data_IF_633042248847
#
_entry.id   IF_633042248847
#
_cell.length_a   1.000
_cell.length_b   1.000
_cell.length_c   1.000
_cell.angle_alpha   90.00
_cell.angle_beta   90.00
_cell.angle_gamma   90.00
#
_symmetry.space_group_name_H-M   'P 1'
#
loop_
_entity.id
_entity.type
_entity.pdbx_description
1 polymer ?
#
# COMPACT_ATOMS: atom_id res chain seq x y z
N UNK A 1 -16.09 -24.28 -18.03
CA UNK A 1 -15.90 -24.66 -16.86
C UNK A 1 -16.78 -23.52 -16.15
N UNK A 2 -17.79 -23.93 -15.59
CA UNK A 2 -18.15 -22.57 -14.67
C UNK A 2 -17.80 -22.80 -13.14
N UNK A 3 -18.10 -21.44 -12.24
CA UNK A 3 -17.74 -21.95 -10.95
C UNK A 3 -19.19 -21.07 -10.12
N UNK A 4 -19.01 -21.79 -8.77
CA UNK A 4 -20.17 -20.78 -7.83
C UNK A 4 -19.19 -19.85 -7.24
N UNK A 5 -18.95 -17.92 -7.85
CA UNK A 5 -18.69 -17.44 -7.13
C UNK A 5 -19.31 -16.42 -6.16
N UNK A 6 -18.96 -15.93 -5.31
CA UNK A 6 -19.58 -14.82 -4.56
C UNK A 6 -18.65 -13.73 -4.22
N UNK A 7 -19.27 -12.67 -4.31
CA UNK A 7 -18.17 -11.43 -4.10
C UNK A 7 -18.93 -10.98 -2.68
N UNK A 8 -17.61 -10.65 -1.95
CA UNK A 8 -18.63 -10.62 -0.61
C UNK A 8 -19.02 -8.96 -0.34
N UNK A 9 -17.90 -8.61 -0.69
CA UNK A 9 -18.00 -7.14 -0.07
C UNK A 9 -17.83 -6.24 -1.42
N UNK A 10 -17.54 -5.06 -1.13
CA UNK A 10 -17.45 -4.09 -2.54
C UNK A 10 -16.02 -3.97 -2.97
N UNK A 11 -15.50 -4.63 -3.88
CA UNK A 11 -14.06 -4.97 -4.22
C UNK A 11 -13.65 -3.75 -5.28
N UNK A 12 -14.62 -3.10 -6.00
CA UNK A 12 -14.54 -1.65 -6.86
C UNK A 12 -14.00 -2.68 -8.20
N UNK A 13 -14.33 -2.89 -8.64
CA UNK A 13 -14.41 -4.18 -10.00
C UNK A 13 -14.70 -2.88 -11.18
N UNK A 14 -14.04 -3.06 -11.82
CA UNK A 14 -14.41 -1.81 -13.31
C UNK A 14 -15.48 -2.98 -14.39
N UNK A 15 -16.13 -2.25 -14.55
CA UNK A 15 -17.49 -2.89 -15.68
C UNK A 15 -17.34 -4.11 -16.63
N UNK A 16 -16.14 -3.54 -17.14
CA UNK A 16 -15.74 -4.53 -18.24
C UNK A 16 -15.25 -5.78 -17.28
N UNK A 17 -14.41 -5.95 -16.32
CA UNK A 17 -13.91 -7.21 -15.35
C UNK A 17 -15.37 -7.71 -14.27
N UNK A 18 -16.24 -6.82 -13.94
CA UNK A 18 -17.69 -7.68 -13.88
C UNK A 18 -18.39 -8.64 -15.13
N UNK A 19 -17.97 -7.93 -16.00
CA UNK A 19 -18.75 -8.55 -17.46
C UNK A 19 -17.87 -10.23 -17.32
N UNK A 20 -16.74 -9.90 -17.79
CA UNK A 20 -15.87 -10.88 -17.57
C UNK A 20 -15.99 -12.02 -16.52
N UNK A 21 -16.00 -11.51 -15.41
CA UNK A 21 -15.93 -12.63 -14.09
C UNK A 21 -17.28 -13.24 -14.25
N UNK A 22 -18.36 -12.59 -14.89
CA UNK A 22 -19.76 -13.05 -15.16
C UNK A 22 -19.69 -13.93 -16.04
N UNK A 23 -18.79 -14.20 -16.91
CA UNK A 23 -18.57 -15.26 -17.91
C UNK A 23 -17.96 -16.19 -17.49
N UNK A 24 -17.57 -16.64 -16.37
CA UNK A 24 -16.88 -17.79 -15.39
C UNK A 24 -17.79 -18.08 -14.52
N UNK A 25 -19.27 -17.50 -14.18
CA UNK A 25 -19.94 -17.53 -12.68
C UNK A 25 -21.09 -19.00 -13.24
N UNK A 26 -20.74 -19.52 -12.42
CA UNK A 26 -22.48 -20.41 -12.66
C UNK A 26 -23.81 -19.92 -12.74
N UNK A 27 -23.72 -18.80 -11.78
CA UNK A 27 -24.62 -17.63 -11.31
C UNK A 27 -24.53 -16.50 -11.70
N UNK A 28 -25.50 -15.73 -11.96
CA UNK A 28 -25.66 -14.13 -12.03
C UNK A 28 -25.10 -13.62 -10.28
N UNK A 29 -23.72 -12.87 -10.81
CA UNK A 29 -22.96 -12.46 -9.59
C UNK A 29 -23.95 -11.29 -8.78
N UNK A 30 -23.58 -11.21 -7.61
CA UNK A 30 -23.94 -9.82 -6.89
C UNK A 30 -23.05 -8.88 -6.56
N UNK A 31 -22.40 -7.96 -7.10
CA UNK A 31 -21.64 -7.02 -6.34
C UNK A 31 -22.25 -6.12 -5.15
N UNK A 32 -21.92 -6.28 -4.27
CA UNK A 32 -22.21 -5.10 -2.72
C UNK A 32 -21.85 -4.24 -3.27
N UNK A 33 -22.55 -3.04 -2.84
CA UNK A 33 -21.94 -2.14 -2.72
C UNK A 33 -21.62 -1.28 -1.50
N UNK A 34 -21.83 -2.13 -0.41
CA UNK A 34 -21.51 -2.15 1.10
C UNK A 34 -20.07 -1.78 1.24
N UNK A 35 -19.29 -0.85 1.59
CA UNK A 35 -17.88 -1.15 1.84
C UNK A 35 -17.37 -1.77 3.06
N UNK A 36 -18.15 -1.88 3.83
CA UNK A 36 -17.87 -2.64 4.98
C UNK A 36 -19.25 -3.80 5.47
N UNK A 37 -18.51 -4.69 5.68
CA UNK A 37 -19.55 -5.96 5.63
C UNK A 37 -19.20 -6.84 7.42
N UNK A 38 -20.11 -7.12 8.10
CA UNK A 38 -19.97 -8.11 9.49
C UNK A 38 -19.73 -9.28 8.67
N UNK A 39 -18.96 -10.29 9.64
CA UNK A 39 -18.74 -11.44 9.08
C UNK A 39 -20.25 -12.60 8.86
N UNK A 40 -21.28 -12.17 9.45
CA UNK A 40 -22.37 -12.58 9.33
C UNK A 40 -22.74 -12.64 8.20
N UNK A 41 -22.72 -11.16 7.18
CA UNK A 41 -22.80 -10.50 6.13
C UNK A 41 -22.89 -11.06 5.33
N UNK A 42 -21.08 -11.91 5.56
CA UNK A 42 -19.87 -12.55 4.46
C UNK A 42 -20.47 -13.87 4.52
N UNK A 43 -20.70 -14.19 5.27
CA UNK A 43 -21.49 -15.78 5.26
C UNK A 43 -22.62 -15.60 4.78
N UNK A 44 -23.85 -14.91 4.86
CA UNK A 44 -24.92 -14.55 4.19
C UNK A 44 -24.65 -14.55 2.48
N UNK A 45 -23.87 -13.72 2.13
CA UNK A 45 -23.24 -13.45 1.00
C UNK A 45 -22.68 -14.93 0.37
N UNK A 46 -21.96 -15.17 0.86
CA UNK A 46 -21.24 -16.76 0.34
C UNK A 46 -21.97 -18.21 0.14
N UNK A 47 -23.38 -18.35 0.95
CA UNK A 47 -23.96 -19.51 0.15
C UNK A 47 -23.62 -20.74 0.02
N UNK A 48 -23.80 -20.96 -1.17
CA UNK A 48 -22.98 -22.74 -1.63
C UNK A 48 -22.42 -22.21 -2.72
N UNK A 49 -21.07 -20.91 -2.34
CA UNK A 49 -20.39 -20.43 -3.07
C UNK A 49 -18.72 -21.27 -3.09
N UNK A 50 -18.29 -21.65 -4.25
CA UNK A 50 -16.91 -22.27 -3.85
C UNK A 50 -15.43 -21.64 -3.79
N UNK A 51 -16.25 -20.11 -4.97
CA UNK A 51 -14.77 -19.12 -4.46
C UNK A 51 -15.76 -18.46 -4.38
N UNK A 52 -14.58 -17.25 -3.46
CA UNK A 52 -15.04 -15.87 -3.19
C UNK A 52 -14.09 -14.55 -3.02
N UNK A 53 -14.69 -14.16 -3.35
CA UNK A 53 -13.61 -12.31 -4.12
C UNK A 53 -14.52 -11.72 -2.72
N UNK A 54 -12.82 -10.87 -2.10
CA UNK A 54 -13.27 -9.99 -0.81
C UNK A 54 -12.10 -8.95 -0.83
N UNK A 55 -12.39 -7.60 -0.66
CA UNK A 55 -11.33 -6.54 -0.59
C UNK A 55 -10.73 -6.60 0.29
N UNK A 56 -10.21 -5.67 0.72
CA UNK A 56 -9.05 -5.63 1.69
C UNK A 56 -9.75 -5.43 3.16
N UNK A 57 -10.99 -5.01 2.93
CA UNK A 57 -11.88 -4.84 4.44
C UNK A 57 -12.82 -6.20 5.04
N UNK A 58 -13.01 -6.69 3.99
CA UNK A 58 -13.56 -8.09 4.26
C UNK A 58 -12.64 -9.01 5.28
N UNK A 59 -13.18 -9.93 6.14
CA UNK A 59 -12.48 -10.71 6.87
C UNK A 59 -12.32 -11.71 7.18
N UNK A 60 -11.64 -12.88 6.84
CA UNK A 60 -11.54 -14.32 6.35
C UNK A 60 -11.25 -14.61 7.44
N UNK A 61 -11.66 -15.13 8.42
CA UNK A 61 -11.18 -16.04 9.97
C UNK A 61 -11.58 -17.00 9.95
N UNK A 62 -11.05 -18.24 10.85
CA UNK A 62 -11.48 -19.64 10.92
C UNK A 62 -12.99 -19.79 11.61
N UNK A 63 -13.62 -18.89 12.10
CA UNK A 63 -15.09 -19.06 12.28
C UNK A 63 -15.80 -18.76 10.84
N UNK A 64 -15.35 -17.75 9.80
CA UNK A 64 -16.01 -17.18 8.31
C UNK A 64 -15.98 -19.03 7.64
N UNK A 65 -14.64 -19.58 7.98
CA UNK A 65 -14.19 -20.50 7.30
C UNK A 65 -15.17 -21.86 7.37
N UNK A 66 -14.71 -22.07 8.85
CA UNK A 66 -16.20 -22.84 9.71
C UNK A 66 -17.39 -23.11 9.37
N UNK A 67 -18.19 -21.71 8.95
CA UNK A 67 -19.89 -21.43 8.76
C UNK A 67 -19.81 -21.93 6.82
N UNK A 68 -18.49 -21.82 6.23
CA UNK A 68 -18.66 -21.89 4.78
C UNK A 68 -17.53 -22.79 4.27
N UNK A 69 -18.59 -24.19 5.01
CA UNK A 69 -17.43 -25.01 4.28
C UNK A 69 -17.07 -26.06 2.56
N UNK A 70 -18.28 -24.92 2.20
CA UNK A 70 -17.89 -24.61 0.47
C UNK A 70 -17.04 -24.58 0.27
N UNK A 71 -16.32 -23.53 0.30
CA UNK A 71 -15.33 -22.63 -0.05
C UNK A 71 -14.15 -23.43 -0.43
N UNK A 72 -13.10 -23.42 -1.43
CA UNK A 72 -11.90 -23.60 -2.04
C UNK A 72 -11.20 -22.23 -2.21
N UNK A 73 -11.61 -21.69 -2.29
CA UNK A 73 -10.35 -20.39 -2.99
C UNK A 73 -11.17 -19.05 -2.35
N UNK A 74 -10.16 -18.65 -1.97
CA UNK A 74 -10.02 -17.32 -1.81
C UNK A 74 -9.36 -16.06 -2.54
N UNK A 75 -10.23 -15.20 -3.35
CA UNK A 75 -9.38 -14.38 -3.96
C UNK A 75 -9.25 -12.68 -3.47
N UNK A 76 -8.63 -12.18 -2.65
CA UNK A 76 -8.06 -10.74 -2.09
C UNK A 76 -7.98 -9.86 -3.54
N UNK A 77 -9.22 -9.29 -3.68
CA UNK A 77 -9.07 -7.76 -4.84
C UNK A 77 -8.42 -6.77 -4.12
N UNK A 78 -7.07 -6.97 -3.53
CA UNK A 78 -6.21 -6.04 -2.95
C UNK A 78 -4.74 -6.84 -2.57
N UNK A 79 -3.87 -5.62 -2.04
CA UNK A 79 -2.35 -6.21 -1.57
C UNK A 79 -2.83 -6.44 -0.10
N UNK A 80 -3.11 -5.63 1.21
CA UNK A 80 -3.15 -6.04 1.75
C UNK A 80 -3.61 -7.49 2.61
N UNK A 81 -2.74 -8.11 3.49
CA UNK A 81 -3.68 -9.42 3.79
C UNK A 81 -4.35 -9.48 5.46
N UNK A 82 -3.71 -8.16 5.85
CA UNK A 82 -4.06 -7.63 7.24
C UNK A 82 -5.21 -8.16 7.64
N UNK A 83 -6.30 -8.49 7.07
CA UNK A 83 -7.79 -9.14 7.54
C UNK A 83 -7.36 -10.64 7.11
N UNK A 84 -6.86 -11.46 6.72
CA UNK A 84 -6.81 -12.60 6.28
C UNK A 84 -6.10 -13.70 7.39
N UNK A 85 -6.57 -15.06 8.02
CA UNK A 85 -6.18 -15.46 8.95
C UNK A 85 -5.38 -16.79 8.15
N UNK A 86 -4.16 -16.63 7.64
CA UNK A 86 -3.51 -17.43 6.79
C UNK A 86 -3.33 -18.87 7.80
N UNK A 87 -3.35 -19.43 9.25
CA UNK A 87 -3.47 -20.69 9.50
C UNK A 87 -4.92 -21.33 9.59
N UNK A 88 -6.12 -20.60 9.11
CA UNK A 88 -7.21 -20.92 8.58
C UNK A 88 -7.05 -21.77 8.00
N UNK A 89 -7.13 -20.75 6.73
CA UNK A 89 -6.99 -20.76 5.29
C UNK A 89 -6.01 -22.23 5.38
N UNK A 90 -5.12 -22.31 5.92
CA UNK A 90 -3.55 -23.76 5.68
C UNK A 90 -4.70 -24.64 6.29
N UNK A 91 -5.32 -24.58 7.08
CA UNK A 91 -5.92 -25.35 7.90
C UNK A 91 -7.28 -26.03 7.11
N UNK A 92 -7.98 -25.19 6.72
CA UNK A 92 -9.34 -25.45 5.55
C UNK A 92 -9.03 -25.41 4.12
N UNK A 93 -7.35 -25.60 4.01
CA UNK A 93 -6.97 -25.80 2.64
C UNK A 93 -7.28 -25.30 1.01
N UNK A 94 -7.05 -23.96 1.41
CA UNK A 94 -8.41 -22.61 0.65
C UNK A 94 -7.04 -22.17 0.04
N UNK A 95 -7.14 -22.56 -1.31
CA UNK A 95 -6.21 -22.13 -2.31
C UNK A 95 -6.60 -20.39 -2.85
N UNK A 96 -5.69 -19.80 -1.80
CA UNK A 96 -5.41 -18.45 -1.49
C UNK A 96 -4.56 -17.50 -2.23
N UNK A 97 -4.99 -16.27 -3.09
CA UNK A 97 -4.67 -15.28 -3.92
C UNK A 97 -4.78 -14.07 -3.74
N UNK A 98 -3.79 -13.21 -3.49
CA UNK A 98 -4.17 -11.28 -4.30
C UNK A 98 -3.59 -10.97 -4.79
N UNK A 99 -4.12 -9.64 -5.42
CA UNK A 99 -3.73 -8.50 -6.45
C UNK A 99 -1.77 -7.93 -5.26
N UNK A 100 -0.61 -8.33 -6.59
CA UNK A 100 0.42 -7.93 -5.76
C UNK A 100 1.02 -6.87 -7.01
N UNK A 101 1.61 -5.95 -6.41
CA UNK A 101 2.57 -5.28 -7.03
C UNK A 101 1.56 -4.59 -8.20
N UNK A 102 0.48 -3.31 -7.92
CA UNK A 102 -0.33 -3.16 -8.72
C UNK A 102 -1.03 -1.24 -8.58
N UNK A 103 -0.04 -1.14 -7.09
CA UNK A 103 -0.14 0.40 -6.45
C UNK A 103 0.86 1.03 -6.28
N UNK A 104 2.08 0.65 -6.78
CA UNK A 104 3.27 1.38 -6.36
C UNK A 104 3.82 2.64 -6.99
N UNK A 105 2.99 2.41 -8.56
CA UNK A 105 3.53 3.75 -9.84
C UNK A 105 2.07 4.86 -8.97
N UNK A 106 1.05 4.45 -8.90
CA UNK A 106 -0.16 5.72 -8.93
C UNK A 106 0.43 6.31 -7.29
N UNK A 107 0.64 5.42 -6.43
CA UNK A 107 1.20 5.72 -5.40
C UNK A 107 2.16 7.17 -5.14
N UNK A 108 3.25 6.80 -6.05
CA UNK A 108 4.26 7.08 -6.09
C UNK A 108 3.91 8.53 -6.52
N UNK A 109 2.61 8.58 -8.32
CA UNK A 109 2.42 9.63 -8.17
C UNK A 109 1.87 10.87 -7.43
N UNK A 110 0.97 10.25 -6.26
CA UNK A 110 0.21 10.97 -5.70
C UNK A 110 1.23 11.42 -4.74
N UNK A 111 2.26 10.68 -3.96
CA UNK A 111 2.73 11.40 -3.10
C UNK A 111 3.47 12.41 -4.23
N UNK A 112 4.37 12.75 -5.32
CA UNK A 112 5.04 13.63 -6.17
C UNK A 112 3.75 14.90 -6.56
N UNK A 113 2.50 14.57 -6.73
CA UNK A 113 1.68 15.39 -6.96
C UNK A 113 1.60 16.42 -5.74
N UNK A 114 1.47 15.45 -4.29
CA UNK A 114 1.39 16.17 -2.88
C UNK A 114 2.60 16.95 -2.91
N UNK A 115 4.40 16.77 -2.98
CA UNK A 115 5.39 17.47 -3.20
C UNK A 115 5.01 18.01 -3.84
N UNK A 116 4.81 18.55 -5.26
CA UNK A 116 4.44 19.57 -6.04
C UNK A 116 3.54 20.70 -5.65
N UNK A 117 2.40 19.97 -4.89
CA UNK A 117 1.73 21.04 -4.12
C UNK A 117 2.20 22.02 -3.08
N UNK A 118 2.91 21.34 -2.48
CA UNK A 118 3.70 22.02 -0.96
C UNK A 118 4.66 23.05 -1.98
N UNK A 119 5.45 22.43 -2.97
CA UNK A 119 6.29 23.06 -3.08
C UNK A 119 6.08 24.23 -4.19
N UNK A 120 4.69 24.62 -4.21
CA UNK A 120 4.60 25.28 -5.58
C UNK A 120 2.99 26.06 -4.56
N UNK A 121 2.96 25.89 -3.68
CA UNK A 121 1.93 26.88 -2.67
C UNK A 121 0.56 26.71 -3.23
N UNK A 122 0.29 25.16 -3.48
CA UNK A 122 -0.68 25.32 -4.19
C UNK A 122 -1.79 24.21 -3.35
N UNK A 123 -3.06 24.73 -2.52
CA UNK A 123 -3.67 24.46 -1.69
C UNK A 123 -3.81 24.86 -0.11
N UNK A 124 -4.22 24.44 1.05
CA UNK A 124 -3.47 25.00 2.45
C UNK A 124 -2.38 24.73 2.56
N UNK A 125 -1.42 24.36 2.48
CA UNK A 125 -0.16 23.98 3.07
C UNK A 125 0.88 24.56 1.45
N UNK A 126 2.05 25.06 2.07
CA UNK A 126 3.46 25.51 1.61
C UNK A 126 4.56 25.40 2.21
N UNK A 127 5.38 24.42 1.65
CA UNK A 127 6.72 23.75 2.11
C UNK A 127 7.63 25.10 2.59
N UNK A 128 7.85 26.25 1.73
CA UNK A 128 8.66 27.40 1.82
C UNK A 128 7.92 28.11 1.58
N UNK A 129 8.38 29.88 2.59
CA UNK A 129 7.44 31.21 2.15
C UNK A 129 7.29 31.42 0.85
N UNK A 130 7.84 30.86 0.14
CA UNK A 130 7.55 32.00 -1.32
C UNK A 130 7.51 30.01 -2.62
N UNK A 131 7.34 30.13 -3.59
CA UNK A 131 7.11 28.79 -4.32
C UNK A 131 8.26 28.21 -4.70
N UNK A 132 8.74 27.54 -4.45
CA UNK A 132 9.90 26.58 -5.08
C UNK A 132 10.13 25.79 -5.90
N UNK A 133 11.75 25.28 -6.61
CA UNK A 133 11.41 24.11 -7.62
C UNK A 133 11.88 22.61 -6.41
N UNK A 134 11.60 21.83 -6.68
CA UNK A 134 11.77 20.43 -6.34
C UNK A 134 13.18 19.76 -7.11
N UNK A 135 13.18 20.36 -8.50
CA UNK A 135 14.83 20.04 -8.92
C UNK A 135 15.52 20.61 -8.55
N UNK A 136 17.18 19.30 -8.37
CA UNK A 136 18.00 19.64 -7.56
C UNK A 136 18.29 19.30 -5.95
N UNK A 137 16.81 19.53 -5.39
CA UNK A 137 16.76 19.12 -4.17
C UNK A 137 17.18 17.75 -3.75
N UNK A 138 17.10 17.53 -2.81
CA UNK A 138 17.37 15.71 -2.16
C UNK A 138 16.30 14.73 -1.79
N UNK A 139 16.11 13.78 -2.16
CA UNK A 139 15.09 13.14 -1.14
C UNK A 139 15.97 11.58 -0.91
N UNK A 140 15.60 11.05 0.20
CA UNK A 140 15.67 10.54 1.05
C UNK A 140 14.60 9.21 1.23
N UNK A 141 15.16 8.30 0.63
CA UNK A 141 13.72 6.89 0.64
C UNK A 141 14.67 5.96 1.72
N UNK A 142 13.16 6.06 2.73
CA UNK A 142 13.43 4.55 3.64
C UNK A 142 12.45 3.30 3.24
N UNK A 143 12.88 2.48 2.89
CA UNK A 143 12.53 1.09 2.30
C UNK A 143 13.04 1.47 0.25
N UNK A 144 13.96 0.75 0.28
CA UNK A 144 13.59 0.44 -1.86
C UNK A 144 12.95 -0.65 -2.19
N UNK A 145 11.59 -0.47 -1.43
CA UNK A 145 10.66 -2.05 -2.19
C UNK A 145 10.14 -1.90 -3.11
N UNK A 146 9.35 -2.06 -3.75
CA UNK A 146 8.39 -1.56 -5.38
C UNK A 146 8.01 -0.71 -5.35
N UNK A 147 7.03 -0.09 -4.66
CA UNK A 147 6.74 1.81 -3.89
C UNK A 147 8.12 2.92 -4.05
N UNK A 148 9.89 2.00 -2.99
CA UNK A 148 10.55 2.70 -3.22
C UNK A 148 11.70 3.47 -4.65
N UNK A 149 11.09 2.13 -5.38
CA UNK A 149 12.00 2.17 -6.76
C UNK A 149 10.96 2.90 -7.56
N UNK A 150 9.42 2.76 -7.50
CA UNK A 150 8.77 3.57 -8.41
C UNK A 150 9.14 5.17 -8.03
N UNK A 151 9.48 5.68 -6.71
CA UNK A 151 9.46 6.85 -6.17
C UNK A 151 10.93 7.08 -6.84
N UNK A 152 11.54 6.64 -6.66
CA UNK A 152 13.55 6.81 -7.38
C UNK A 152 12.97 7.15 -8.37
N UNK A 153 12.15 6.20 -9.34
CA UNK A 153 12.19 6.21 -10.69
C UNK A 153 11.80 8.09 -11.00
N UNK A 154 10.47 8.29 -10.48
CA UNK A 154 10.06 9.48 -10.51
C UNK A 154 10.91 10.66 -10.09
N UNK A 155 11.48 10.67 -9.05
CA UNK A 155 13.07 11.09 -8.36
C UNK A 155 13.80 11.56 -9.37
N UNK A 156 14.27 11.12 -10.39
CA UNK A 156 15.18 11.01 -10.72
C UNK A 156 14.88 11.56 -12.00
N UNK A 157 14.36 11.65 -12.58
CA UNK A 157 13.09 12.06 -13.41
C UNK A 157 12.98 13.63 -13.44
N UNK A 158 12.61 13.85 -12.48
CA UNK A 158 12.36 15.40 -11.61
C UNK A 158 13.77 15.55 -11.27
N UNK A 159 14.73 15.19 -12.04
CA UNK A 159 16.28 15.26 -11.42
C UNK A 159 16.64 15.84 -9.93
N UNK A 160 16.10 15.67 -9.29
CA UNK A 160 15.94 15.31 -7.88
C UNK A 160 17.43 14.36 -7.18
N UNK A 161 17.90 14.48 -6.02
CA UNK A 161 19.85 13.82 -6.11
C UNK A 161 18.80 13.02 -4.65
N UNK A 162 18.90 11.79 -5.13
CA UNK A 162 18.32 10.40 -4.41
C UNK A 162 18.78 9.34 -3.84
N UNK A 163 18.60 9.64 -2.51
CA UNK A 163 19.44 8.92 -1.94
C UNK A 163 18.64 7.89 -0.74
N UNK A 164 18.89 6.43 -0.51
CA UNK A 164 18.12 5.61 0.04
C UNK A 164 18.59 4.75 1.65
N UNK A 165 17.70 4.50 2.33
CA UNK A 165 17.74 3.50 3.26
C UNK A 165 17.24 2.19 3.00
N UNK A 166 17.93 1.03 3.22
CA UNK A 166 17.07 -0.33 3.09
C UNK A 166 17.92 -1.75 3.81
N UNK A 167 17.47 -2.15 4.51
CA UNK A 167 17.64 -3.13 4.65
C UNK A 167 18.83 -4.15 3.95
N UNK A 168 18.91 -3.90 2.90
CA UNK A 168 19.97 -4.72 2.07
C UNK A 168 20.34 -3.96 0.52
N UNK A 169 21.40 -3.30 0.54
CA UNK A 169 22.06 -2.59 -0.20
C UNK A 169 21.64 -3.13 -1.71
N UNK A 170 21.40 -2.12 -2.76
CA UNK A 170 20.45 -2.34 -4.17
C UNK A 170 21.52 -1.62 -4.77
N UNK A 171 22.46 -2.21 -5.49
CA UNK A 171 23.79 -2.25 -6.34
C UNK A 171 23.42 -1.83 -7.46
N UNK A 172 22.46 -2.00 -8.12
CA UNK A 172 21.84 -1.89 -9.04
C UNK A 172 21.06 -0.87 -9.60
N UNK A 173 20.49 -0.22 -8.26
CA UNK A 173 19.82 1.13 -8.60
C UNK A 173 21.16 2.15 -8.25
N UNK A 174 22.03 2.14 -7.54
CA UNK A 174 23.08 3.10 -7.11
C UNK A 174 23.87 3.23 -8.44
N UNK A 175 23.85 2.12 -9.31
CA UNK A 175 24.52 2.79 -10.58
C UNK A 175 23.19 3.14 -11.55
N UNK A 176 22.13 3.89 -10.84
CA UNK A 176 21.34 4.75 -11.54
C UNK A 176 21.29 6.18 -10.80
N UNK A 177 22.17 6.10 -9.95
CA UNK A 177 22.25 7.50 -9.84
C UNK A 177 21.98 7.35 -8.62
N UNK A 178 21.63 6.72 -7.59
CA UNK A 178 21.03 6.60 -6.07
C UNK A 178 22.15 6.69 -5.35
N UNK A 179 22.35 6.93 -4.27
CA UNK A 179 23.31 7.30 -2.83
C UNK A 179 22.98 6.31 -1.87
N UNK A 180 23.29 5.30 -1.18
CA UNK A 180 22.57 4.34 0.04
C UNK A 180 23.28 5.73 1.24
N UNK A 181 22.91 5.34 1.97
CA UNK A 181 22.55 6.70 3.38
C UNK A 181 21.99 5.68 4.24
N UNK A 182 22.95 5.61 6.20
CA UNK A 182 22.39 5.17 7.01
C UNK A 182 20.84 5.51 7.09
N UNK A 183 20.15 5.30 8.34
CA UNK A 183 18.91 6.08 8.29
C UNK A 183 19.17 7.61 9.19
N UNK A 184 19.96 7.55 10.45
CA UNK A 184 20.59 8.80 10.86
C UNK A 184 20.92 10.09 9.82
N UNK A 185 22.01 9.66 9.15
CA UNK A 185 22.33 10.89 7.61
C UNK A 185 21.17 10.96 7.23
N UNK A 186 20.78 10.21 6.51
CA UNK A 186 19.32 10.36 5.91
C UNK A 186 18.32 11.62 6.16
N UNK A 187 18.17 10.99 7.74
CA UNK A 187 16.69 12.10 7.71
C UNK A 187 17.55 13.71 7.80
N UNK A 188 19.18 13.68 8.55
CA UNK A 188 19.67 15.11 8.91
C UNK A 188 19.94 15.75 7.92
N UNK A 189 20.04 14.97 6.53
CA UNK A 189 20.37 15.88 5.25
C UNK A 189 19.64 16.09 4.02
N UNK A 190 18.54 15.35 4.01
CA UNK A 190 17.52 15.36 2.75
C UNK A 190 16.29 16.50 3.29
N UNK A 191 16.33 17.40 2.00
CA UNK A 191 15.14 18.18 1.68
C UNK A 191 13.78 17.24 1.83
N UNK A 192 13.23 15.68 1.36
CA UNK A 192 12.75 15.01 1.54
C UNK A 192 12.88 14.19 1.71
N UNK A 193 11.95 13.38 3.01
CA UNK A 193 12.08 11.95 3.27
C UNK A 193 11.26 11.15 3.12
N UNK A 194 11.12 10.24 2.19
CA UNK A 194 9.70 9.36 2.08
C UNK A 194 9.74 7.96 2.32
N UNK A 195 9.00 7.39 3.20
CA UNK A 195 8.53 6.49 3.93
C UNK A 195 8.01 5.74 3.11
N UNK A 196 8.28 4.20 2.76
CA UNK A 196 7.82 3.36 1.86
C UNK A 196 8.42 1.72 2.07
N UNK A 197 8.09 1.66 3.84
CA UNK A 197 8.73 0.23 4.57
C UNK A 197 7.16 -0.57 4.73
N UNK A 198 7.62 -1.51 4.78
CA UNK A 198 6.41 -2.87 5.22
C UNK A 198 5.94 -2.40 6.70
N UNK A 199 4.68 -2.77 6.50
CA UNK A 199 3.27 -2.13 7.78
C UNK A 199 3.95 -2.56 8.82
N UNK A 200 4.75 -3.59 9.33
CA UNK A 200 5.51 -4.00 10.42
C UNK A 200 6.78 -3.59 11.16
N UNK A 201 7.63 -2.80 10.13
CA UNK A 201 8.49 -2.34 10.16
C UNK A 201 8.55 -0.58 11.10
N UNK A 202 8.54 -0.72 12.17
CA UNK A 202 8.57 0.86 13.01
C UNK A 202 9.95 1.45 12.78
N UNK A 203 10.15 2.44 11.90
CA UNK A 203 11.33 3.29 11.47
C UNK A 203 11.91 4.83 12.48
N UNK A 204 10.63 5.57 12.58
CA UNK A 204 10.57 6.57 12.82
C UNK A 204 9.82 6.81 14.58
N UNK A 205 10.78 7.24 15.68
CA UNK A 205 10.44 7.40 17.36
C UNK A 205 10.92 8.64 17.39
N UNK A 206 10.64 9.46 18.53
CA UNK A 206 11.03 10.53 19.17
C UNK A 206 12.38 11.04 18.87
N UNK A 207 13.88 9.53 18.79
CA UNK A 207 14.87 9.87 18.65
C UNK A 207 15.28 10.31 17.41
N UNK A 208 14.19 9.61 16.62
CA UNK A 208 14.40 9.99 14.90
C UNK A 208 13.85 11.48 14.39
N UNK A 209 12.63 12.01 15.56
CA UNK A 209 12.46 13.05 14.79
C UNK A 209 12.49 14.09 15.38
N UNK A 210 13.77 13.95 15.97
CA UNK A 210 14.84 14.96 16.88
C UNK A 210 15.70 15.23 16.20
N UNK A 211 16.15 14.53 14.95
CA UNK A 211 17.16 14.78 14.28
C UNK A 211 16.77 14.98 12.82
N UNK A 212 15.71 15.27 12.58
CA UNK A 212 15.42 15.53 11.35
C UNK A 212 15.65 16.59 10.55
N UNK A 213 16.07 16.63 9.35
CA UNK A 213 16.52 18.29 8.97
C UNK A 213 15.32 19.35 9.27
N UNK A 214 15.56 20.34 9.61
CA UNK A 214 14.76 21.60 9.61
C UNK A 214 13.82 22.09 8.55
N UNK A 215 12.86 22.13 8.54
CA UNK A 215 12.44 22.47 6.92
C UNK A 215 12.21 21.89 5.88
N UNK A 216 12.36 20.56 6.54
CA UNK A 216 12.27 19.07 5.63
C UNK A 216 10.79 18.76 5.32
N UNK A 217 10.28 18.32 4.17
CA UNK A 217 9.32 17.08 3.88
C UNK A 217 9.75 16.11 4.27
N UNK A 218 8.42 15.55 5.01
CA UNK A 218 7.84 14.00 5.86
C UNK A 218 7.02 13.73 4.98
N UNK A 219 7.02 12.49 3.63
CA UNK A 219 6.06 11.92 3.10
C UNK A 219 6.22 10.23 3.60
N UNK A 220 4.62 10.02 4.37
CA UNK A 220 4.83 8.76 4.54
C UNK A 220 3.68 8.24 3.47
N UNK A 221 4.22 6.93 3.42
CA UNK A 221 3.06 6.23 2.12
C UNK A 221 3.05 4.69 2.66
N UNK A 222 3.28 4.12 3.45
CA UNK A 222 3.02 2.84 4.55
C UNK A 222 1.75 3.32 5.15
N UNK A 223 1.24 1.86 5.63
CA UNK A 223 -0.28 1.83 6.16
C UNK A 223 0.00 1.40 7.50
N UNK A 224 1.21 1.34 8.17
CA UNK A 224 1.10 0.70 9.37
C UNK A 224 1.98 1.46 10.36
N UNK A 225 2.81 0.83 11.23
CA UNK A 225 3.63 1.07 12.35
C UNK A 225 4.82 2.11 12.39
N UNK A 226 5.34 2.20 10.70
CA UNK A 226 6.49 2.79 10.73
C UNK A 226 6.81 4.44 11.08
N UNK A 227 6.08 4.84 11.55
CA UNK A 227 5.86 5.89 12.64
C UNK A 227 5.30 5.78 13.90
N UNK A 228 6.11 6.44 15.23
CA UNK A 228 5.22 6.58 16.38
C UNK A 228 4.15 7.88 15.82
N UNK A 229 2.99 7.85 15.99
CA UNK A 229 1.99 9.22 16.22
C UNK A 229 2.35 10.32 16.88
N UNK A 230 2.33 9.56 18.56
CA UNK A 230 2.43 10.75 19.11
C UNK A 230 3.79 11.22 19.09
N UNK A 231 4.52 10.60 18.70
CA UNK A 231 6.28 11.40 18.65
C UNK A 231 5.94 12.42 17.67
N UNK A 232 5.42 12.05 16.38
CA UNK A 232 5.58 12.38 15.23
C UNK A 232 4.28 14.18 15.36
N UNK A 233 3.81 14.35 16.36
CA UNK A 233 2.62 15.69 16.93
C UNK A 233 3.79 16.61 17.54
N UNK A 234 4.29 15.87 18.61
CA UNK A 234 5.21 16.57 19.44
C UNK A 234 6.10 17.14 18.32
#
# INVERSE_FOLDING_TARGET
MKYKIAILDNINLLSEAEEQLQTLADNPLIFPKEIEATEQELIARTGDAEAVLVSILGKITESYLTACPTVKYVGLCGTSTANIDFQAIKKHKIVFSNVIDYGDEPAAEYMFMLLLMLARGVGKYQWQKMPTEIMGKSIGIIGLGALGKAIANLALGFKMKVFYFSSHRKSDWEKRGLEYMDLKTLLQNNDVAAISTPTNVKVLGKPEFEIIKPNSVLMYLSSGEALDKQAFIE
#
